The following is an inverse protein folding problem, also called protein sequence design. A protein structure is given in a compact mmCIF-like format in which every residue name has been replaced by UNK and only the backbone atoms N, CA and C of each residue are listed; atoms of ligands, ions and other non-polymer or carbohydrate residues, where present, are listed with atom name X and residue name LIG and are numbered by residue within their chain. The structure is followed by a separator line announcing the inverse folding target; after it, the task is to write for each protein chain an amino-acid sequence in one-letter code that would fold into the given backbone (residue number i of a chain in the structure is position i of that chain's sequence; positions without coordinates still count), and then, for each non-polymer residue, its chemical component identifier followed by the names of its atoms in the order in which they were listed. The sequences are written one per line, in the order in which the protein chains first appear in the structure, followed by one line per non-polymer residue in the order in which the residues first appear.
data_IF_964639566536
#
_entry.id   IF_964639566536
#
_cell.length_a   1.000
_cell.length_b   1.000
_cell.length_c   1.000
_cell.angle_alpha   90.00
_cell.angle_beta   90.00
_cell.angle_gamma   90.00
#
_symmetry.space_group_name_H-M   'P 1'
#
loop_
_entity.id
_entity.type
_entity.pdbx_description
1 polymer ?
#
# COMPACT_ATOMS: atom_id res chain seq x y z
N UNK A 1 1.67 10.83 10.30
CA UNK A 1 0.15 11.81 10.26
C UNK A 1 -0.59 10.71 11.51
N UNK A 2 -1.02 12.01 12.22
CA UNK A 2 -1.59 11.73 13.38
C UNK A 2 -2.56 12.34 13.42
N UNK A 3 -4.24 12.08 12.90
CA UNK A 3 -5.31 12.68 12.91
C UNK A 3 -6.19 12.02 13.67
N UNK A 4 -6.48 12.81 14.98
CA UNK A 4 -7.64 12.49 15.91
C UNK A 4 -8.62 13.96 15.89
N UNK A 5 -9.99 13.08 15.25
CA UNK A 5 -11.24 13.77 15.46
C UNK A 5 -11.78 13.35 16.77
N UNK A 6 -12.13 14.30 17.46
CA UNK A 6 -12.99 13.97 18.46
C UNK A 6 -14.65 14.94 18.39
N UNK A 7 -15.72 14.19 18.53
CA UNK A 7 -16.92 14.78 17.91
C UNK A 7 -17.35 14.88 19.42
N UNK A 8 -17.78 15.59 20.38
CA UNK A 8 -18.68 15.81 21.27
C UNK A 8 -19.70 15.78 20.76
N UNK A 9 -21.21 15.10 22.00
CA UNK A 9 -22.28 15.11 21.48
C UNK A 9 -23.05 15.20 22.59
N UNK A 10 -23.65 16.29 22.76
CA UNK A 10 -25.05 16.36 23.74
C UNK A 10 -26.39 15.89 23.59
N UNK A 11 -26.83 14.96 24.43
CA UNK A 11 -28.55 14.35 24.26
C UNK A 11 -29.02 15.38 24.44
N UNK A 12 -30.46 15.39 23.88
CA UNK A 12 -31.67 16.48 23.81
C UNK A 12 -32.96 15.73 23.72
N UNK A 13 -33.39 16.28 24.90
CA UNK A 13 -34.91 15.76 24.54
C UNK A 13 -35.87 17.12 24.11
N UNK A 14 -36.69 17.18 23.17
CA UNK A 14 -38.06 17.57 22.61
C UNK A 14 -38.94 17.37 22.78
N UNK A 15 -39.61 18.31 24.51
CA UNK A 15 -40.31 18.28 25.07
C UNK A 15 -41.74 19.57 24.80
N UNK A 16 -42.94 18.53 24.71
CA UNK A 16 -44.30 19.35 24.18
C UNK A 16 -44.61 20.04 25.67
N UNK A 17 -44.98 20.88 26.09
CA UNK A 17 -45.80 21.36 27.11
C UNK A 17 -47.17 20.97 26.90
N UNK A 18 -47.50 20.26 28.05
CA UNK A 18 -49.03 19.52 28.21
C UNK A 18 -50.29 20.45 28.85
N UNK A 19 -49.59 21.20 29.62
CA UNK A 19 -50.52 21.64 31.10
C UNK A 19 -49.52 21.71 32.17
N UNK A 20 -50.67 22.05 33.22
CA UNK A 20 -50.21 21.47 35.00
C UNK A 20 -50.98 20.47 35.39
N UNK A 21 -50.54 19.82 36.31
CA UNK A 21 -51.07 18.88 37.44
C UNK A 21 -52.11 19.82 38.45
N UNK A 22 -52.75 18.70 39.04
CA UNK A 22 -53.78 19.39 40.03
C UNK A 22 -52.79 20.06 41.22
N UNK A 23 -51.22 19.84 41.15
CA UNK A 23 -50.30 20.80 41.95
C UNK A 23 -49.89 21.47 41.42
N UNK A 24 -49.91 22.12 40.03
CA UNK A 24 -49.32 23.43 39.81
C UNK A 24 -47.97 23.25 38.84
N UNK A 25 -47.66 21.63 38.88
CA UNK A 25 -46.63 21.11 38.03
C UNK A 25 -46.63 20.94 36.43
N UNK A 26 -45.63 21.12 36.01
CA UNK A 26 -45.22 21.72 34.33
C UNK A 26 -45.25 19.96 33.97
N UNK A 27 -46.41 19.63 32.81
CA UNK A 27 -46.86 18.03 32.15
C UNK A 27 -46.30 18.42 31.04
N UNK A 28 -45.01 17.23 30.68
CA UNK A 28 -44.28 17.46 29.35
C UNK A 28 -44.65 15.72 28.57
N UNK A 29 -44.80 15.91 27.57
CA UNK A 29 -44.99 14.88 26.72
C UNK A 29 -43.75 14.60 25.69
N UNK A 30 -42.77 13.99 25.61
CA UNK A 30 -41.68 13.28 25.50
C UNK A 30 -41.82 13.68 23.65
N UNK A 31 -41.74 14.52 22.61
CA UNK A 31 -41.97 14.14 21.37
C UNK A 31 -40.65 13.35 20.43
N UNK A 32 -39.35 13.63 20.91
CA UNK A 32 -38.44 13.15 20.31
C UNK A 32 -37.56 13.02 21.68
N UNK A 33 -36.99 11.91 21.66
CA UNK A 33 -35.83 11.48 22.89
C UNK A 33 -34.65 10.75 21.30
N UNK A 34 -33.61 11.73 20.80
CA UNK A 34 -32.35 11.87 20.24
C UNK A 34 -31.35 10.94 21.22
N UNK A 35 -31.04 9.91 21.02
CA UNK A 35 -29.78 9.26 21.92
C UNK A 35 -28.85 9.27 20.88
N UNK A 36 -27.87 10.54 20.78
CA UNK A 36 -26.88 10.78 19.73
C UNK A 36 -25.28 9.68 20.17
N UNK A 37 -25.73 8.71 21.15
CA UNK A 37 -24.80 7.33 21.31
C UNK A 37 -24.41 6.50 20.36
N UNK A 38 -25.24 7.01 18.90
CA UNK A 38 -24.82 5.83 17.75
C UNK A 38 -24.17 6.42 16.71
N UNK A 39 -23.67 7.73 17.03
CA UNK A 39 -22.63 8.34 15.65
C UNK A 39 -21.48 7.12 15.64
N UNK A 40 -21.30 6.73 14.79
CA UNK A 40 -20.07 5.80 14.42
C UNK A 40 -19.20 6.96 14.00
N UNK A 41 -17.90 7.19 15.06
CA UNK A 41 -16.97 8.37 14.44
C UNK A 41 -16.27 7.28 13.56
N UNK A 42 -16.15 7.63 12.44
CA UNK A 42 -14.89 7.14 11.35
C UNK A 42 -14.16 8.15 11.88
N UNK A 43 -13.46 7.35 12.99
CA UNK A 43 -11.77 7.56 13.49
C UNK A 43 -10.99 7.28 12.65
N UNK A 44 -10.04 7.43 11.74
CA UNK A 44 -8.70 6.79 10.94
C UNK A 44 -7.53 7.37 11.77
N UNK A 45 -6.28 6.20 11.97
CA UNK A 45 -5.64 6.52 13.12
C UNK A 45 -4.44 5.39 12.06
N UNK A 46 -3.52 6.10 11.58
CA UNK A 46 -2.65 5.03 10.44
C UNK A 46 -0.77 5.97 11.05
N UNK A 47 0.47 5.22 11.18
CA UNK A 47 1.29 5.61 11.05
C UNK A 47 2.69 5.20 9.86
N UNK A 48 2.66 6.00 9.20
CA UNK A 48 4.07 5.43 8.29
C UNK A 48 5.51 5.91 8.23
N UNK A 49 6.02 4.74 8.92
CA UNK A 49 7.03 5.46 8.73
C UNK A 49 8.51 4.82 7.31
N UNK A 50 9.24 5.66 7.27
CA UNK A 50 9.90 5.56 5.66
C UNK A 50 11.69 5.89 5.83
N UNK A 51 12.37 5.18 5.55
CA UNK A 51 14.53 5.45 6.07
C UNK A 51 14.49 4.91 4.87
N UNK A 52 15.38 5.70 4.16
CA UNK A 52 16.16 5.74 2.99
C UNK A 52 17.17 6.67 3.00
N UNK A 53 18.40 5.64 2.51
CA UNK A 53 19.81 5.90 2.35
C UNK A 53 20.07 5.42 0.70
N UNK A 54 20.81 6.72 0.13
CA UNK A 54 21.44 6.60 -1.32
C UNK A 54 22.94 7.60 -1.07
N UNK A 55 23.80 6.12 -1.95
CA UNK A 55 25.17 6.66 -2.45
C UNK A 55 25.37 6.87 -3.53
N UNK A 56 25.29 8.11 -4.10
CA UNK A 56 25.68 8.33 -5.42
C UNK A 56 27.41 8.58 -6.37
N UNK A 57 27.55 8.07 -6.87
CA UNK A 57 28.85 7.67 -8.04
C UNK A 57 29.00 8.64 -9.09
N UNK A 58 29.63 9.83 -9.61
CA UNK A 58 29.75 10.24 -10.96
C UNK A 58 31.26 10.48 -10.94
N UNK A 59 31.82 10.56 -11.65
CA UNK A 59 32.90 10.45 -12.49
C UNK A 59 33.43 10.56 -13.68
N UNK A 60 33.91 11.67 -14.53
CA UNK A 60 34.52 11.56 -16.26
C UNK A 60 36.19 10.65 -15.89
N UNK A 61 36.55 10.44 -17.43
CA UNK A 61 38.20 9.86 -17.00
C UNK A 61 38.16 10.30 -18.42
N UNK A 62 38.59 10.93 -19.20
CA UNK A 62 38.73 11.72 -20.27
C UNK A 62 37.55 11.52 -20.79
N UNK A 63 37.36 10.55 -21.73
CA UNK A 63 36.29 10.40 -22.21
C UNK A 63 35.53 9.43 -22.05
N UNK A 64 35.48 8.96 -21.06
CA UNK A 64 34.43 7.96 -20.08
C UNK A 64 33.68 8.66 -18.93
N UNK A 65 32.76 8.86 -19.22
CA UNK A 65 31.43 9.34 -17.80
C UNK A 65 31.01 7.90 -17.21
N UNK A 66 31.42 7.33 -15.87
CA UNK A 66 30.69 6.22 -14.95
C UNK A 66 30.18 7.33 -13.79
N UNK A 67 28.34 6.68 -13.60
CA UNK A 67 27.55 7.12 -12.57
C UNK A 67 27.26 5.98 -11.87
N UNK A 68 27.05 5.97 -10.86
CA UNK A 68 26.42 4.61 -9.97
C UNK A 68 25.74 5.26 -9.06
N UNK A 69 24.47 4.27 -8.96
CA UNK A 69 23.84 4.89 -7.42
C UNK A 69 23.71 3.63 -6.93
N UNK A 70 23.36 3.48 -5.66
CA UNK A 70 22.99 2.85 -4.74
C UNK A 70 21.86 3.46 -3.82
N UNK A 71 21.21 2.14 -3.67
CA UNK A 71 19.65 3.28 -2.60
C UNK A 71 19.18 1.98 -2.01
N UNK A 72 19.25 1.52 -0.42
CA UNK A 72 18.63 1.12 0.57
C UNK A 72 17.18 1.80 0.77
N UNK A 73 15.86 1.39 0.83
CA UNK A 73 14.96 1.52 1.09
C UNK A 73 14.07 0.88 2.19
N UNK A 74 13.19 1.31 3.69
CA UNK A 74 12.80 0.35 4.27
C UNK A 74 11.11 1.47 4.23
N UNK A 75 9.92 0.67 4.00
CA UNK A 75 8.59 1.16 4.38
C UNK A 75 7.70 0.47 5.39
N UNK A 76 7.36 1.23 6.93
CA UNK A 76 6.73 0.57 7.61
C UNK A 76 5.13 1.48 7.57
N UNK A 77 4.32 0.80 7.27
CA UNK A 77 2.78 1.28 7.11
C UNK A 77 2.03 0.54 7.99
N UNK A 78 1.16 1.03 9.18
CA UNK A 78 -0.04 0.58 9.84
C UNK A 78 -1.15 1.07 10.34
N UNK A 79 -2.18 0.79 9.83
CA UNK A 79 -3.40 1.27 10.09
C UNK A 79 -3.99 1.14 11.50
N UNK A 80 -3.83 1.60 12.31
CA UNK A 80 -4.24 1.74 13.97
C UNK A 80 -5.35 0.87 14.31
N UNK A 81 -6.14 1.35 13.77
CA UNK A 81 -7.96 1.37 13.78
C UNK A 81 -8.63 0.10 13.03
N UNK A 82 -7.67 -0.67 12.12
CA UNK A 82 -8.22 -1.33 11.11
C UNK A 82 -8.42 -2.67 12.86
N UNK A 83 -9.64 -3.00 12.80
CA UNK A 83 -10.19 -4.39 14.05
C UNK A 83 -10.25 -5.77 13.35
N UNK A 84 -9.61 -5.48 11.72
CA UNK A 84 -9.86 -6.83 10.96
C UNK A 84 -8.29 -7.37 11.74
N UNK A 85 -8.06 -8.72 11.92
CA UNK A 85 -6.68 -9.53 12.21
C UNK A 85 -5.57 -9.39 11.38
N UNK A 86 -6.04 -9.21 9.83
CA UNK A 86 -4.89 -8.78 8.93
C UNK A 86 -4.79 -7.54 8.36
N UNK A 87 -5.45 -6.80 8.61
CA UNK A 87 -5.50 -5.21 8.91
C UNK A 87 -4.54 -4.39 9.41
N UNK A 88 -4.51 -5.27 10.92
CA UNK A 88 -3.84 -4.12 12.36
C UNK A 88 -2.35 -4.72 11.88
N UNK A 89 -2.09 -6.20 11.46
CA UNK A 89 -0.37 -6.19 11.11
C UNK A 89 0.13 -5.12 10.17
N UNK A 90 1.09 -4.63 10.12
CA UNK A 90 1.95 -3.58 9.55
C UNK A 90 1.97 -3.84 7.56
N UNK A 91 1.99 -3.31 7.00
CA UNK A 91 2.72 -3.78 5.36
C UNK A 91 4.00 -3.00 5.83
N UNK A 92 5.13 -4.33 5.25
CA UNK A 92 6.41 -3.54 5.66
C UNK A 92 7.18 -4.24 4.07
N UNK A 93 7.70 -3.30 3.79
CA UNK A 93 8.23 -3.32 2.69
C UNK A 93 9.83 -3.16 2.97
N UNK A 94 10.92 -3.58 2.15
CA UNK A 94 12.11 -2.78 2.05
C UNK A 94 12.78 -3.73 0.66
N UNK A 95 14.10 -2.81 0.50
CA UNK A 95 14.47 -2.96 -1.02
C UNK A 95 15.82 -2.41 -0.98
N UNK A 96 16.48 -2.76 -2.00
CA UNK A 96 18.01 -2.13 -2.61
C UNK A 96 17.63 -2.13 -4.08
N UNK A 97 18.08 -1.17 -4.22
CA UNK A 97 18.13 -0.71 -6.40
C UNK A 97 19.60 -0.05 -6.01
N UNK A 98 20.52 -0.30 -7.52
CA UNK A 98 21.30 -0.05 -7.81
C UNK A 98 21.09 0.05 -8.92
N UNK A 99 21.76 1.27 -9.39
CA UNK A 99 22.08 1.44 -11.27
C UNK A 99 23.54 2.26 -10.89
N UNK A 100 24.00 1.54 -12.57
CA UNK A 100 25.48 1.85 -13.01
C UNK A 100 25.17 2.57 -14.77
N UNK A 101 25.57 3.22 -14.56
CA UNK A 101 25.84 4.24 -16.09
C UNK A 101 26.91 4.51 -16.92
N UNK A 102 26.86 3.84 -18.25
CA UNK A 102 28.24 4.26 -18.33
C UNK A 102 28.10 5.06 -20.16
N UNK A 103 28.99 5.97 -20.23
CA UNK A 103 29.09 7.11 -21.12
C UNK A 103 30.13 7.10 -21.48
N UNK A 104 30.33 6.85 -23.11
CA UNK A 104 31.69 7.25 -24.15
C UNK A 104 31.60 7.97 -25.35
N UNK A 105 32.15 9.08 -25.24
CA UNK A 105 32.31 10.14 -25.87
C UNK A 105 30.95 10.90 -26.08
N UNK A 106 29.82 10.96 -25.25
CA UNK A 106 28.36 10.44 -25.28
C UNK A 106 27.99 10.67 -26.61
N UNK A 107 28.34 9.34 -27.03
CA UNK A 107 27.88 8.70 -28.34
C UNK A 107 27.41 7.45 -27.89
N UNK A 108 27.90 6.51 -27.14
CA UNK A 108 27.28 5.45 -26.83
C UNK A 108 26.89 5.29 -25.40
N UNK A 109 26.07 4.86 -25.15
CA UNK A 109 25.54 4.51 -23.41
C UNK A 109 24.84 3.00 -23.05
N UNK A 110 25.47 2.83 -21.99
CA UNK A 110 25.34 1.57 -21.12
C UNK A 110 24.70 2.08 -20.28
N UNK A 111 23.30 1.11 -19.03
CA UNK A 111 22.63 1.18 -17.97
C UNK A 111 22.74 -0.11 -17.78
N UNK A 112 22.88 -0.37 -16.70
CA UNK A 112 22.23 -1.39 -15.92
C UNK A 112 21.27 -0.82 -14.29
N UNK A 113 20.84 -1.32 -14.30
CA UNK A 113 19.62 -1.16 -13.33
C UNK A 113 19.38 -2.67 -12.45
N UNK A 114 19.25 -2.73 -11.27
CA UNK A 114 18.48 -3.84 -10.51
C UNK A 114 17.92 -3.15 -9.26
N UNK A 115 16.33 -3.78 -8.65
CA UNK A 115 15.63 -4.12 -8.13
C UNK A 115 15.93 -5.51 -7.36
N UNK A 116 16.28 -5.49 -6.06
CA UNK A 116 15.81 -6.27 -4.71
C UNK A 116 14.87 -5.87 -3.56
N UNK A 117 13.68 -6.40 -4.14
CA UNK A 117 12.92 -6.09 -3.38
C UNK A 117 12.21 -7.01 -2.33
N UNK A 118 12.02 -6.78 -1.43
CA UNK A 118 11.33 -7.40 0.31
C UNK A 118 9.68 -7.33 0.07
N UNK A 119 8.67 -8.20 0.26
CA UNK A 119 7.51 -7.83 0.89
C UNK A 119 6.97 -8.47 1.70
N UNK A 120 6.78 -8.83 2.79
CA UNK A 120 5.85 -9.41 4.31
C UNK A 120 4.29 -10.09 3.62
N UNK A 121 3.92 -10.00 2.52
CA UNK A 121 2.78 -10.46 1.70
C UNK A 121 3.84 -11.88 1.41
N UNK A 122 4.28 -12.19 1.02
CA UNK A 122 4.59 -13.55 0.95
C UNK A 122 5.07 -14.06 1.67
N UNK A 123 5.32 -15.77 2.07
CA UNK A 123 5.78 -16.85 2.74
C UNK A 123 6.99 -16.93 2.94
N UNK A 124 7.40 -17.13 4.23
CA UNK A 124 9.63 -17.05 4.09
C UNK A 124 9.86 -17.77 2.98
N UNK A 125 10.82 -17.50 2.48
CA UNK A 125 11.37 -18.10 1.13
C UNK A 125 11.00 -17.56 -0.21
N UNK A 126 10.01 -16.11 0.10
CA UNK A 126 9.71 -16.24 -1.13
C UNK A 126 9.61 -14.67 -1.54
N UNK A 127 9.97 -14.21 -0.45
CA UNK A 127 9.62 -12.70 0.36
C UNK A 127 10.41 -11.96 -0.43
N UNK A 128 11.45 -12.35 -1.70
CA UNK A 128 12.16 -11.52 -1.82
C UNK A 128 12.14 -11.84 -3.69
N UNK A 129 12.58 -10.82 -4.29
CA UNK A 129 12.00 -10.54 -6.17
C UNK A 129 13.40 -9.85 -6.89
N UNK A 130 13.67 -10.35 -7.24
CA UNK A 130 15.38 -9.76 -8.07
C UNK A 130 14.64 -8.98 -9.44
N UNK A 131 14.93 -8.32 -9.66
CA UNK A 131 14.42 -7.60 -10.74
C UNK A 131 14.96 -6.49 -11.84
N UNK A 132 16.33 -7.13 -12.63
CA UNK A 132 16.94 -6.30 -13.34
C UNK A 132 16.69 -5.67 -14.66
N UNK A 133 17.16 -4.67 -14.94
CA UNK A 133 17.00 -3.96 -16.31
C UNK A 133 18.46 -3.76 -16.57
N UNK A 134 18.50 -3.98 -18.55
CA UNK A 134 19.13 -3.08 -19.26
C UNK A 134 18.78 -2.43 -20.11
N UNK A 135 19.84 -1.11 -20.27
CA UNK A 135 19.49 0.11 -21.45
C UNK A 135 20.76 0.19 -22.43
N UNK A 136 20.46 0.32 -23.25
CA UNK A 136 21.46 0.97 -24.64
C UNK A 136 20.62 2.04 -25.39
N UNK A 137 22.25 2.84 -25.63
CA UNK A 137 21.62 4.13 -26.44
C UNK A 137 22.93 4.48 -27.29
N UNK A 138 22.55 4.80 -28.33
CA UNK A 138 23.72 5.05 -29.01
C UNK A 138 23.40 6.39 -29.93
N UNK A 139 23.86 7.62 -30.20
CA UNK A 139 23.58 9.31 -30.58
C UNK A 139 24.20 9.10 -31.93
N UNK A 140 23.92 9.21 -33.16
CA UNK A 140 24.42 8.84 -34.22
C UNK A 140 24.53 10.41 -34.86
N UNK A 141 24.04 11.36 -34.41
CA UNK A 141 24.46 12.59 -34.58
C UNK A 141 26.20 13.09 -33.98
N UNK A 142 26.12 12.48 -32.88
CA UNK A 142 27.85 12.66 -32.43
C UNK A 142 28.69 11.68 -33.14
N UNK A 143 28.49 11.58 -34.15
CA UNK A 143 29.75 10.53 -34.84
C UNK A 143 29.99 11.87 -35.94
N UNK A 144 31.58 11.40 -36.09
CA UNK A 144 32.34 11.97 -37.43
C UNK A 144 31.70 11.93 -38.69
N UNK A 145 31.09 10.92 -39.05
CA UNK A 145 30.15 10.66 -40.07
C UNK A 145 29.30 11.79 -40.58
N UNK A 146 28.42 12.03 -39.35
CA UNK A 146 27.23 13.00 -39.64
C UNK A 146 27.52 14.29 -39.83
N UNK A 147 26.64 14.90 -40.94
CA UNK A 147 26.87 16.14 -41.29
C UNK A 147 25.84 17.16 -40.38
N UNK A 148 26.23 18.27 -39.71
CA UNK A 148 25.89 19.12 -39.28
C UNK A 148 25.14 19.67 -39.48
N UNK A 149 25.16 20.26 -40.68
CA UNK A 149 24.10 20.65 -41.48
C UNK A 149 22.86 19.84 -42.06
N UNK A 150 22.70 18.72 -41.56
CA UNK A 150 21.21 18.53 -41.74
C UNK A 150 20.12 18.74 -41.16
N UNK A 151 18.60 19.12 -41.30
CA UNK A 151 17.76 19.02 -40.68
C UNK A 151 17.57 18.49 -39.03
N UNK A 152 18.45 17.55 -39.32
CA UNK A 152 17.94 16.73 -38.20
C UNK A 152 19.26 16.83 -36.95
N UNK A 153 18.91 17.81 -36.02
CA UNK A 153 20.29 18.16 -34.81
C UNK A 153 20.38 17.19 -34.11
N UNK A 154 19.53 16.70 -33.82
CA UNK A 154 19.64 14.90 -32.18
C UNK A 154 18.84 13.71 -33.18
N UNK A 155 19.81 12.90 -33.31
CA UNK A 155 18.96 11.64 -33.60
C UNK A 155 19.76 10.51 -31.88
N UNK A 156 19.28 9.54 -31.40
CA UNK A 156 19.17 9.17 -30.60
C UNK A 156 18.39 7.30 -30.84
N UNK A 157 19.25 6.46 -31.17
CA UNK A 157 18.61 5.31 -30.94
C UNK A 157 18.99 4.94 -29.24
N UNK A 158 17.42 4.22 -28.79
CA UNK A 158 17.98 3.45 -27.80
C UNK A 158 16.72 2.12 -27.44
N UNK A 159 17.32 1.31 -27.02
CA UNK A 159 16.61 0.41 -26.42
C UNK A 159 16.86 -0.28 -25.35
N UNK A 160 15.84 -0.97 -24.45
CA UNK A 160 15.63 -1.56 -23.20
C UNK A 160 15.53 -2.46 -23.15
N UNK A 161 15.59 -3.84 -21.96
CA UNK A 161 14.67 -4.91 -21.54
C UNK A 161 15.20 -4.65 -20.20
N UNK A 162 14.03 -5.05 -19.41
CA UNK A 162 13.75 -5.35 -18.14
C UNK A 162 12.61 -6.04 -17.50
N UNK A 163 13.17 -6.65 -15.95
CA UNK A 163 11.12 -6.75 -15.64
C UNK A 163 11.41 -6.17 -14.44
N UNK A 164 9.69 -6.24 -13.93
CA UNK A 164 9.44 -5.31 -13.15
C UNK A 164 8.41 -6.33 -12.01
N UNK A 165 8.22 -6.41 -10.78
CA UNK A 165 7.87 -7.30 -10.23
C UNK A 165 6.49 -6.17 -8.83
N UNK A 166 5.10 -6.92 -8.88
CA UNK A 166 4.49 -6.29 -8.51
C UNK A 166 4.12 -7.53 -7.30
N UNK A 167 3.88 -6.89 -6.00
CA UNK A 167 3.72 -7.37 -4.84
C UNK A 167 1.98 -7.23 -4.36
N UNK A 168 1.29 -6.61 -5.31
CA UNK A 168 -0.66 -5.70 -5.03
C UNK A 168 -1.18 -6.77 -6.07
N UNK A 169 -1.06 -8.36 -6.14
CA UNK A 169 -1.84 -8.70 -6.76
C UNK A 169 -3.62 -9.34 -6.97
N UNK A 170 -3.52 -9.07 -5.44
CA UNK A 170 -5.23 -9.34 -4.58
C UNK A 170 -5.45 -8.06 -3.64
N UNK A 171 -6.82 -7.68 -3.10
CA UNK A 171 -7.24 -6.82 -2.36
C UNK A 171 -7.15 -7.45 -1.13
N UNK A 172 -6.55 -8.96 -0.96
CA UNK A 172 -6.61 -10.04 0.33
C UNK A 172 -5.27 -10.05 0.71
N UNK A 173 -4.99 -9.65 1.58
CA UNK A 173 -3.52 -9.86 2.45
C UNK A 173 -2.87 -10.95 2.54
N UNK A 174 -2.29 -11.79 2.36
CA UNK A 174 -1.31 -12.88 3.58
C UNK A 174 -1.75 -14.01 2.65
N UNK A 175 -2.07 -13.79 1.25
CA UNK A 175 -2.74 -14.91 0.47
C UNK A 175 -2.34 -16.36 0.71
N UNK A 176 -1.39 -16.73 1.39
CA UNK A 176 -0.48 -17.58 1.88
C UNK A 176 -1.68 -18.33 3.53
N UNK A 177 -1.85 -17.66 3.82
CA UNK A 177 -2.59 -18.06 5.36
C UNK A 177 -3.74 -18.75 5.15
N UNK A 178 -4.02 -19.81 5.47
CA UNK A 178 -5.58 -19.97 5.81
C UNK A 178 -6.24 -19.21 6.62
N UNK A 179 -7.57 -18.97 6.71
CA UNK A 179 -8.11 -18.18 7.55
C UNK A 179 -9.37 -18.92 8.00
N UNK A 180 -9.89 -18.93 9.07
CA UNK A 180 -11.19 -19.68 9.67
C UNK A 180 -12.08 -18.55 10.40
N UNK A 181 -13.30 -18.33 9.76
CA UNK A 181 -14.79 -17.79 10.43
C UNK A 181 -15.14 -17.94 11.26
N UNK A 182 -14.72 -17.69 12.67
CA UNK A 182 -15.53 -17.72 13.66
C UNK A 182 -16.84 -17.17 13.64
N UNK A 183 -17.97 -17.94 14.33
CA UNK A 183 -19.76 -17.45 14.34
C UNK A 183 -20.14 -17.16 12.90
N UNK A 184 -20.54 -18.31 12.32
CA UNK A 184 -20.89 -18.55 11.00
C UNK A 184 -22.16 -19.02 12.00
N UNK A 185 -23.12 -19.07 10.94
CA UNK A 185 -24.71 -19.62 10.89
C UNK A 185 -23.92 -20.79 10.72
N UNK A 186 -23.92 -21.68 11.73
CA UNK A 186 -23.57 -23.36 11.21
C UNK A 186 -25.41 -24.00 10.98
N UNK A 187 -26.47 -23.59 11.62
CA UNK A 187 -28.04 -23.66 11.49
C UNK A 187 -28.73 -23.59 12.55
N UNK A 188 -30.37 -24.02 12.54
CA UNK A 188 -30.82 -23.70 13.26
C UNK A 188 -31.52 -25.24 14.18
N UNK A 189 -31.30 -25.07 15.73
CA UNK A 189 -31.83 -26.33 16.09
C UNK A 189 -33.01 -25.95 16.99
N UNK A 190 -33.39 -27.55 17.24
CA UNK A 190 -35.30 -26.94 17.99
C UNK A 190 -36.43 -27.10 16.98
N UNK A 191 -37.29 -27.75 17.85
CA UNK A 191 -38.93 -28.09 17.05
C UNK A 191 -39.33 -26.55 16.23
N UNK A 192 -39.18 -25.20 16.55
CA UNK A 192 -39.34 -24.05 16.14
C UNK A 192 -38.23 -23.59 15.41
N UNK A 193 -37.09 -23.98 15.48
CA UNK A 193 -36.03 -23.58 14.77
C UNK A 193 -35.14 -22.00 14.83
N UNK A 194 -35.87 -21.50 16.49
CA UNK A 194 -35.44 -20.45 17.17
C UNK A 194 -34.10 -20.61 17.89
N UNK A 195 -33.21 -21.52 18.23
CA UNK A 195 -31.95 -21.40 18.39
C UNK A 195 -31.22 -21.79 17.66
N UNK A 196 -30.23 -20.47 17.35
CA UNK A 196 -29.36 -20.26 16.30
C UNK A 196 -27.96 -20.81 17.20
N UNK A 197 -27.19 -21.73 16.34
CA UNK A 197 -25.79 -22.51 16.58
C UNK A 197 -24.60 -21.73 15.76
N UNK A 198 -23.33 -20.97 16.17
CA UNK A 198 -22.65 -20.29 16.18
C UNK A 198 -22.04 -21.87 15.14
N UNK A 199 -20.97 -21.65 14.22
CA UNK A 199 -20.09 -22.72 13.65
C UNK A 199 -18.92 -22.09 12.92
N UNK A 200 -17.85 -23.06 12.80
CA UNK A 200 -16.59 -22.54 12.42
C UNK A 200 -16.77 -22.62 10.62
N UNK A 201 -16.47 -21.65 9.71
CA UNK A 201 -16.30 -21.93 8.33
C UNK A 201 -14.56 -21.44 8.16
N UNK A 202 -14.56 -22.60 6.99
CA UNK A 202 -12.85 -22.28 6.46
C UNK A 202 -13.04 -20.92 5.42
N UNK A 203 -12.01 -19.89 5.43
CA UNK A 203 -12.58 -18.88 5.08
C UNK A 203 -11.82 -18.87 3.83
N UNK A 204 -10.74 -18.34 3.78
CA UNK A 204 -9.45 -18.07 2.33
C UNK A 204 -8.45 -19.72 2.84
N UNK A 205 -8.63 -20.14 1.86
CA UNK A 205 -7.57 -21.46 1.79
C UNK A 205 -6.06 -20.73 1.21
N UNK A 206 -5.25 -20.79 2.09
CA UNK A 206 -3.65 -20.56 2.00
C UNK A 206 -3.66 -20.73 1.14
N UNK A 207 -2.40 -20.28 0.21
CA UNK A 207 -1.49 -21.03 -0.81
C UNK A 207 -0.32 -20.30 -1.06
N UNK A 208 0.87 -21.66 -0.51
CA UNK A 208 2.44 -21.50 0.06
C UNK A 208 3.18 -21.32 -0.83
N UNK A 209 2.44 -21.10 -2.50
CA UNK A 209 3.11 -21.00 -3.96
C UNK A 209 3.18 -19.58 -4.47
N UNK A 210 2.66 -18.49 -3.38
CA UNK A 210 2.09 -17.06 -4.09
C UNK A 210 3.84 -16.39 -3.74
N UNK A 211 3.60 -15.78 -4.70
CA UNK A 211 5.30 -15.16 -5.14
C UNK A 211 4.74 -13.77 -5.88
N UNK A 212 5.85 -13.19 -6.35
CA UNK A 212 6.19 -11.89 -7.15
C UNK A 212 5.71 -12.19 -8.41
N UNK A 213 4.66 -11.03 -8.83
CA UNK A 213 4.14 -11.09 -10.35
C UNK A 213 5.31 -10.18 -11.32
N UNK A 214 5.44 -10.85 -12.01
CA UNK A 214 6.68 -10.29 -12.91
C UNK A 214 6.43 -10.26 -14.62
#
# INVERSE_FOLDING_TARGET
YYSNNKQYYKDFEVKQYMGEDAEGNAIYNILRNENIKNVTLAESANRAIYYEVAANYDRTFGMHNITGMFLFNRRDYVNLRNTDRTGSVPYRRQGIAGRASYNYLQRYFAEFNFGYNGSEQFPKGKRYGFFPSVSLGYVLTNEDFWNRNWWISNLKLRGSYGTVGNDISSSTRFLYLTTMNMNVSAGYMGKEGNNYMAGIMEGQTGNQNVTWET
#
